data_IF_249401850993
#
_entry.id   IF_249401850993
#
_cell.length_a   1.000
_cell.length_b   1.000
_cell.length_c   1.000
_cell.angle_alpha   90.00
_cell.angle_beta   90.00
_cell.angle_gamma   90.00
#
_symmetry.space_group_name_H-M   'P 1'
#
loop_
_entity.id
_entity.type
_entity.pdbx_description
1 polymer ?
#
# COMPACT_ATOMS: atom_id res chain seq x y z
N UNK A 1 -2.80 36.85 15.57
CA UNK A 1 -3.63 36.02 14.26
C UNK A 1 -3.11 34.37 14.43
N UNK A 2 -3.41 33.60 14.54
CA UNK A 2 -3.33 32.60 15.30
C UNK A 2 -2.62 31.57 13.82
N UNK A 3 -1.37 30.66 13.82
CA UNK A 3 -1.23 29.92 14.30
C UNK A 3 -1.36 28.41 14.33
N UNK A 4 -0.92 28.30 13.21
CA UNK A 4 -1.76 26.98 12.61
C UNK A 4 -0.50 25.85 12.85
N UNK A 5 -1.02 25.77 14.22
CA UNK A 5 -0.31 24.04 14.92
C UNK A 5 -0.05 22.81 13.54
N UNK A 6 0.57 22.56 12.63
CA UNK A 6 0.96 21.48 12.24
C UNK A 6 1.26 20.72 13.69
N UNK A 7 0.82 19.53 13.84
CA UNK A 7 0.88 18.58 14.83
C UNK A 7 1.74 17.79 14.22
N UNK A 8 3.13 17.58 14.69
CA UNK A 8 4.05 17.38 15.02
C UNK A 8 4.11 15.76 15.55
N UNK A 9 3.88 14.28 15.20
CA UNK A 9 3.61 13.40 15.46
C UNK A 9 4.75 12.58 16.06
N UNK A 10 5.18 12.95 17.14
CA UNK A 10 6.55 12.51 17.85
C UNK A 10 7.09 11.41 17.99
N UNK A 11 8.48 11.20 17.07
CA UNK A 11 8.76 10.33 17.02
C UNK A 11 8.98 9.59 18.52
N UNK A 12 8.66 8.37 19.21
CA UNK A 12 8.59 7.55 20.31
C UNK A 12 9.63 6.58 19.99
N UNK A 13 10.94 6.35 19.47
CA UNK A 13 11.55 5.00 20.08
C UNK A 13 10.79 4.10 20.82
N UNK A 14 10.62 2.99 20.20
CA UNK A 14 10.94 1.77 21.14
C UNK A 14 11.42 0.31 20.95
N UNK A 15 12.84 0.67 21.03
CA UNK A 15 13.46 -0.54 21.03
C UNK A 15 13.33 -1.42 22.39
N UNK A 16 12.91 -2.62 22.74
CA UNK A 16 13.35 -3.56 23.03
C UNK A 16 13.10 -5.08 22.30
N UNK A 17 13.94 -5.88 22.69
CA UNK A 17 14.77 -6.53 22.16
C UNK A 17 14.41 -8.53 22.70
N UNK A 18 14.30 -9.44 21.90
CA UNK A 18 14.71 -10.74 22.27
C UNK A 18 13.52 -11.32 23.53
N UNK A 19 13.40 -12.47 23.51
CA UNK A 19 12.40 -13.70 23.92
C UNK A 19 11.49 -14.73 22.95
N UNK A 20 12.84 -15.91 22.90
CA UNK A 20 12.77 -16.91 21.92
C UNK A 20 11.14 -18.04 22.06
N UNK A 21 10.82 -18.58 20.74
CA UNK A 21 10.59 -19.62 20.38
C UNK A 21 10.13 -19.92 18.58
N UNK A 22 10.94 -20.82 18.62
CA UNK A 22 10.96 -21.09 16.48
C UNK A 22 9.60 -21.89 15.80
N UNK A 23 10.08 -21.55 14.50
CA UNK A 23 9.69 -22.08 13.37
C UNK A 23 8.09 -21.41 12.30
N UNK A 24 8.53 -21.13 11.24
CA UNK A 24 9.49 -21.62 10.36
C UNK A 24 9.65 -20.79 9.10
N UNK A 25 10.93 -20.58 8.20
CA UNK A 25 11.21 -19.60 7.77
C UNK A 25 11.22 -20.25 6.49
N UNK A 26 10.34 -19.29 5.52
CA UNK A 26 10.67 -19.75 4.03
C UNK A 26 10.74 -18.41 3.42
N UNK A 27 12.52 -18.81 3.57
CA UNK A 27 13.22 -17.62 2.75
C UNK A 27 13.54 -17.85 1.08
N UNK A 28 12.96 -17.08 0.22
CA UNK A 28 13.48 -16.81 -1.13
C UNK A 28 12.11 -17.59 -2.16
N UNK A 29 11.85 -16.35 -2.76
CA UNK A 29 12.08 -15.78 -4.07
C UNK A 29 13.41 -14.79 -3.98
N UNK A 30 14.45 -15.21 -3.97
CA UNK A 30 15.63 -14.15 -4.68
C UNK A 30 15.58 -15.13 -6.48
N UNK A 31 14.50 -14.30 -6.47
CA UNK A 31 14.85 -14.25 -8.20
C UNK A 31 16.14 -13.53 -8.59
N UNK A 32 17.19 -14.57 -8.81
CA UNK A 32 18.63 -14.02 -9.52
C UNK A 32 17.94 -13.87 -10.67
N UNK A 33 17.73 -12.66 -11.27
CA UNK A 33 17.74 -12.11 -12.62
C UNK A 33 18.53 -11.09 -12.62
N UNK A 34 19.91 -11.05 -12.48
CA UNK A 34 20.94 -10.13 -13.23
C UNK A 34 20.31 -9.52 -14.47
N UNK A 35 19.33 -8.24 -14.43
CA UNK A 35 19.96 -7.42 -15.09
C UNK A 35 20.39 -6.08 -14.94
N UNK A 36 21.19 -5.88 -14.99
CA UNK A 36 21.87 -4.42 -14.67
C UNK A 36 21.49 -3.34 -15.67
N UNK A 37 20.08 -2.60 -15.76
CA UNK A 37 18.84 -1.68 -16.05
C UNK A 37 18.20 -1.51 -15.17
N UNK A 38 18.81 -0.19 -15.15
CA UNK A 38 18.02 0.92 -14.21
C UNK A 38 16.58 0.91 -14.47
N UNK A 39 15.78 0.04 -13.66
CA UNK A 39 14.06 -0.01 -14.11
C UNK A 39 13.64 1.05 -13.80
N UNK A 40 13.14 1.74 -14.48
CA UNK A 40 11.98 3.17 -14.65
C UNK A 40 11.58 2.82 -13.35
N UNK A 41 11.15 3.82 -12.23
CA UNK A 41 10.09 3.99 -11.54
C UNK A 41 8.68 3.83 -11.68
N UNK A 42 8.26 4.38 -12.94
CA UNK A 42 6.64 3.48 -14.23
C UNK A 42 7.10 2.49 -13.73
N UNK A 43 7.83 1.76 -14.52
CA UNK A 43 7.88 0.47 -14.84
C UNK A 43 7.77 -0.39 -13.53
N UNK A 44 8.51 -0.18 -12.56
CA UNK A 44 8.47 -1.04 -11.14
C UNK A 44 6.94 -0.92 -10.69
N UNK A 45 6.32 0.34 -10.89
CA UNK A 45 4.80 0.08 -10.38
C UNK A 45 4.06 -0.39 -10.84
N UNK A 46 3.70 -0.31 -12.47
CA UNK A 46 3.02 -1.09 -13.32
C UNK A 46 3.37 -2.24 -12.98
N UNK A 47 4.43 -2.90 -12.68
CA UNK A 47 4.59 -4.45 -12.34
C UNK A 47 3.76 -4.86 -10.96
N UNK A 48 4.04 -4.16 -10.17
CA UNK A 48 3.68 -4.20 -9.07
C UNK A 48 2.51 -4.15 -8.83
N UNK A 49 1.32 -3.08 -9.40
CA UNK A 49 -0.03 -2.78 -9.84
C UNK A 49 -0.70 -4.16 -10.50
N UNK A 50 0.04 -5.32 -11.34
CA UNK A 50 -0.03 -6.11 -11.97
C UNK A 50 -0.25 -7.75 -11.08
N UNK A 51 1.24 -7.78 -10.83
CA UNK A 51 1.48 -8.64 -9.68
C UNK A 51 0.52 -8.83 -8.75
N UNK A 52 0.16 -7.26 -8.16
CA UNK A 52 -0.97 -7.68 -6.71
C UNK A 52 -2.38 -7.12 -7.54
N UNK A 53 -3.75 -8.49 -6.16
CA UNK A 53 -4.91 -7.74 -7.00
C UNK A 53 -5.47 -6.43 -5.82
N UNK A 54 -4.77 -6.37 -5.03
CA UNK A 54 -4.99 -5.00 -4.04
C UNK A 54 -3.34 -4.51 -3.98
N UNK A 55 -3.10 -3.48 -3.97
CA UNK A 55 -1.83 -2.65 -3.42
C UNK A 55 -2.23 -1.45 -3.09
N UNK A 56 -1.03 -0.58 -1.99
CA UNK A 56 -1.28 0.66 -1.57
C UNK A 56 0.34 0.97 -1.37
N UNK A 57 0.32 2.25 -2.18
CA UNK A 57 1.16 2.79 -2.29
C UNK A 57 1.71 4.02 -1.22
N UNK A 58 2.18 3.69 -0.58
CA UNK A 58 2.54 5.20 0.90
C UNK A 58 3.56 5.93 0.78
N UNK A 59 3.52 7.05 1.13
CA UNK A 59 4.82 7.64 1.66
C UNK A 59 5.40 7.13 3.22
N UNK A 60 6.65 7.10 3.67
CA UNK A 60 6.83 6.88 4.74
C UNK A 60 6.22 7.45 6.10
N UNK A 61 6.09 6.18 6.92
CA UNK A 61 5.44 7.13 8.32
C UNK A 61 4.15 7.09 7.98
N UNK A 62 3.18 6.92 6.94
CA UNK A 62 1.95 7.23 6.54
C UNK A 62 0.90 6.90 7.66
N UNK A 63 0.28 7.49 8.63
CA UNK A 63 -1.03 7.11 9.58
C UNK A 63 -2.37 6.90 8.71
N UNK A 64 -2.56 7.72 7.46
CA UNK A 64 -4.07 7.06 6.78
C UNK A 64 -3.70 5.68 6.00
N UNK A 65 -2.46 5.22 5.65
CA UNK A 65 -2.09 3.88 5.13
C UNK A 65 -2.38 2.68 6.57
N UNK A 66 -2.10 2.90 7.52
CA UNK A 66 -3.13 2.00 8.41
C UNK A 66 -4.30 1.78 8.82
N UNK A 67 -4.91 2.91 8.11
CA UNK A 67 -6.56 2.63 8.07
C UNK A 67 -6.57 1.99 7.03
N UNK A 68 -6.36 2.35 5.84
CA UNK A 68 -6.52 1.63 4.99
C UNK A 68 -6.54 0.00 4.85
N UNK A 69 -5.08 -0.56 5.22
CA UNK A 69 -4.88 -1.47 5.85
C UNK A 69 -6.01 -2.29 6.83
N UNK A 70 -6.07 -1.96 7.89
CA UNK A 70 -6.80 -1.98 8.46
C UNK A 70 -8.77 -2.31 8.33
N UNK A 71 -9.37 -1.11 7.05
CA UNK A 71 -10.29 -1.34 7.12
C UNK A 71 -10.22 -2.62 5.70
N UNK A 72 -9.23 -2.86 4.88
CA UNK A 72 -9.58 -4.14 4.01
C UNK A 72 -8.61 -5.20 4.59
N UNK A 73 -8.41 -5.23 5.84
CA UNK A 73 -7.97 -6.18 6.42
C UNK A 73 -9.16 -6.87 7.39
N UNK A 74 -10.69 -5.77 7.72
CA UNK A 74 -11.93 -6.04 8.39
C UNK A 74 -12.89 -6.65 7.44
N UNK A 75 -12.57 -6.86 6.19
CA UNK A 75 -13.35 -7.13 5.11
C UNK A 75 -12.31 -8.80 4.70
N UNK A 76 -11.11 -9.27 4.89
CA UNK A 76 -10.62 -10.51 4.77
C UNK A 76 -9.71 -10.76 3.45
N UNK A 77 -9.02 -9.40 3.53
CA UNK A 77 -7.99 -9.00 1.83
C UNK A 77 -6.69 -8.67 2.85
N UNK A 78 -5.97 -9.15 2.48
CA UNK A 78 -4.07 -8.40 2.67
C UNK A 78 -3.63 -7.83 1.98
N UNK A 79 -3.89 -6.85 2.17
CA UNK A 79 -3.26 -5.60 0.99
C UNK A 79 -1.36 -5.81 0.78
N UNK A 80 -0.83 -5.56 -0.16
CA UNK A 80 0.51 -5.29 -0.63
C UNK A 80 0.52 -3.91 -0.21
N UNK A 81 1.76 -3.55 0.71
CA UNK A 81 2.10 -2.20 1.03
C UNK A 81 3.52 -1.74 0.78
N UNK A 82 3.23 -0.49 -0.49
CA UNK A 82 4.85 -0.36 -0.53
C UNK A 82 5.01 0.89 -0.54
N UNK A 83 6.10 1.35 0.19
CA UNK A 83 6.97 2.38 0.32
C UNK A 83 7.46 2.77 -1.20
N UNK A 84 7.15 4.35 -1.31
CA UNK A 84 7.49 5.17 -2.54
C UNK A 84 8.17 6.27 -2.27
N UNK A 85 9.66 6.73 -3.15
CA UNK A 85 10.62 7.73 -2.65
C UNK A 85 9.95 8.68 -3.79
N UNK A 86 10.38 10.06 -3.35
CA UNK A 86 9.84 11.33 -4.13
C UNK A 86 9.66 11.35 -5.43
N UNK A 87 10.80 10.58 -5.77
CA UNK A 87 11.56 9.84 -7.38
C UNK A 87 10.00 8.98 -7.80
N UNK A 88 9.90 8.31 -7.54
CA UNK A 88 8.74 7.14 -7.84
C UNK A 88 6.92 7.64 -7.66
N UNK A 89 6.79 8.77 -7.14
CA UNK A 89 5.77 9.52 -6.68
C UNK A 89 5.16 9.87 -8.17
N UNK A 90 6.41 11.09 -8.20
CA UNK A 90 6.26 12.26 -9.39
C UNK A 90 5.90 10.94 -11.06
N UNK A 91 6.36 9.85 -10.86
CA UNK A 91 6.37 8.90 -11.72
C UNK A 91 5.13 8.03 -11.58
N UNK A 92 4.26 8.29 -11.08
CA UNK A 92 3.09 7.87 -10.84
C UNK A 92 2.03 8.52 -12.09
N UNK A 93 1.40 7.75 -12.40
CA UNK A 93 0.37 8.24 -13.55
C UNK A 93 -0.64 9.78 -12.84
N UNK A 94 -0.35 10.34 -13.84
CA UNK A 94 -0.58 12.15 -13.32
C UNK A 94 -2.29 12.06 -12.79
N UNK A 95 -3.25 10.94 -13.11
CA UNK A 95 -4.56 10.43 -13.07
C UNK A 95 -4.71 10.16 -11.44
N UNK A 96 -3.50 9.63 -10.70
CA UNK A 96 -3.56 9.36 -9.61
C UNK A 96 -3.22 10.29 -8.46
N UNK A 97 -4.56 10.20 -7.11
CA UNK A 97 -4.16 11.12 -6.18
C UNK A 97 -2.48 10.34 -5.15
N UNK A 98 -2.32 11.88 -5.18
CA UNK A 98 -0.82 11.62 -4.37
C UNK A 98 -0.74 10.87 -3.15
N UNK A 99 -0.09 9.96 -2.62
CA UNK A 99 0.04 8.84 -1.62
C UNK A 99 -1.07 9.36 -0.10
N UNK A 100 -1.66 8.49 0.74
CA UNK A 100 -1.84 7.41 -0.29
C UNK A 100 -3.13 7.07 -1.29
N UNK A 101 -2.11 6.03 -1.74
CA UNK A 101 -2.94 5.69 -3.33
C UNK A 101 -3.34 3.83 -2.98
N UNK A 102 -4.60 3.71 -3.69
CA UNK A 102 -5.06 1.65 -3.46
C UNK A 102 -5.47 2.00 -5.09
N UNK A 103 -4.70 0.84 -5.45
CA UNK A 103 -5.08 0.07 -6.35
C UNK A 103 -5.41 -1.39 -6.26
N UNK A 104 -7.41 -1.41 -7.00
CA UNK A 104 -7.63 -2.90 -6.91
C UNK A 104 -7.75 -3.11 -8.69
N UNK A 105 -7.44 -4.74 -8.45
CA UNK A 105 -7.17 -5.98 -9.61
C UNK A 105 -6.84 -4.44 -10.78
N UNK A 106 -5.89 -3.78 -10.62
CA UNK A 106 -5.28 -3.18 -11.62
C UNK A 106 -5.43 -1.47 -11.99
N UNK A 107 -6.50 -1.32 -11.22
CA UNK A 107 -7.17 -0.13 -11.67
C UNK A 107 -7.03 1.06 -9.89
N UNK A 108 -6.42 2.50 -10.37
CA UNK A 108 -6.72 3.60 -9.39
C UNK A 108 -7.64 3.92 -8.67
N UNK A 109 -8.12 3.21 -7.25
CA UNK A 109 -9.52 3.83 -6.75
C UNK A 109 -9.21 4.69 -5.90
N UNK A 110 -8.18 5.74 -5.93
CA UNK A 110 -7.78 6.60 -5.45
C UNK A 110 -7.13 6.65 -3.50
N UNK A 111 -7.46 7.41 -2.52
CA UNK A 111 -7.14 7.71 -1.67
C UNK A 111 -8.03 6.81 -0.37
N UNK A 112 -8.16 7.07 0.72
CA UNK A 112 -8.86 6.85 1.97
C UNK A 112 -10.25 6.92 1.52
N UNK A 113 -10.36 8.60 1.37
CA UNK A 113 -11.81 8.56 1.28
C UNK A 113 -12.69 8.05 0.11
N UNK A 114 -11.81 8.08 -0.83
CA UNK A 114 -12.86 7.27 -2.05
C UNK A 114 -12.81 5.93 -1.67
N UNK A 115 -12.03 5.12 -1.11
CA UNK A 115 -11.82 4.20 -0.54
C UNK A 115 -13.05 3.38 0.89
N UNK A 116 -13.14 4.51 1.39
CA UNK A 116 -14.13 4.90 2.37
C UNK A 116 -15.32 5.04 1.59
N UNK A 117 -15.65 5.84 0.96
CA UNK A 117 -17.03 6.05 -0.22
C UNK A 117 -17.33 4.63 -0.45
N UNK A 118 -16.37 3.83 -1.19
CA UNK A 118 -16.66 2.65 -1.87
C UNK A 118 -17.06 1.68 -0.98
N UNK A 119 -16.35 1.89 0.55
CA UNK A 119 -17.26 0.91 1.37
C UNK A 119 -18.71 1.23 1.84
N UNK A 120 -18.96 2.71 2.19
CA UNK A 120 -20.13 2.79 2.39
C UNK A 120 -21.11 3.17 1.45
N UNK A 121 -20.74 2.84 0.18
CA UNK A 121 -21.50 2.63 -1.02
C UNK A 121 -21.93 1.11 -1.02
N UNK A 122 -21.45 0.03 -0.54
CA UNK A 122 -21.14 -1.89 -0.60
C UNK A 122 -20.63 -1.91 -2.30
N UNK A 123 -19.98 -1.40 -2.63
CA UNK A 123 -19.24 -1.54 -3.47
C UNK A 123 -17.97 -1.93 -3.97
N UNK A 124 -17.26 -1.66 -2.63
CA UNK A 124 -15.60 -2.18 -2.25
C UNK A 124 -15.88 -3.83 -2.39
N UNK A 125 -16.77 -4.75 -1.43
CA UNK A 125 -16.65 -6.10 -1.62
C UNK A 125 -16.58 -6.81 -3.24
N UNK A 126 -17.74 -6.68 -4.02
CA UNK A 126 -18.25 -6.72 -5.42
C UNK A 126 -16.96 -6.38 -6.19
N UNK A 127 -16.19 -5.09 -5.94
CA UNK A 127 -14.52 -5.08 -6.52
C UNK A 127 -13.62 -5.56 -6.49
N UNK A 128 -13.09 -6.35 -5.28
CA UNK A 128 -12.27 -7.06 -4.50
C UNK A 128 -12.46 -8.69 -4.91
N UNK A 129 -13.68 -9.27 -4.91
CA UNK A 129 -14.20 -10.38 -5.49
C UNK A 129 -13.61 -10.61 -7.21
N UNK A 130 -13.97 -9.30 -7.78
CA UNK A 130 -13.90 -9.35 -9.38
C UNK A 130 -12.20 -9.17 -9.58
N UNK A 131 -11.44 -8.32 -8.76
CA UNK A 131 -10.13 -8.46 -8.64
C UNK A 131 -9.14 -9.71 -8.18
N UNK A 132 -10.02 -10.91 -7.71
CA UNK A 132 -9.25 -12.07 -7.51
C UNK A 132 -8.83 -12.01 -5.81
N UNK A 133 -9.68 -10.87 -5.31
CA UNK A 133 -8.78 -10.46 -4.08
C UNK A 133 -9.81 -11.12 -2.62
N UNK A 134 -10.75 -11.66 -2.60
CA UNK A 134 -11.77 -12.81 -2.07
C UNK A 134 -11.77 -13.89 -2.83
N UNK A 135 -12.00 -14.94 -1.69
CA UNK A 135 -12.32 -16.10 -2.30
C UNK A 135 -13.32 -16.50 -1.96
N UNK A 136 -14.76 -16.89 -2.36
CA UNK A 136 -16.25 -17.12 -2.18
C UNK A 136 -16.19 -18.50 -1.00
#
# INVERSE_FOLDING_TARGET
MQGIQHRRCSDEIVRLDLGSVSAASSASAASSLSIDEAESPETRIQRLISEHPVIIFTRSACCMCHVMKRLLSTLGVHPAVIELDDSEISALPYCCPAPPAIFIGGVSVGGLESLVALHLSNRLVPKLLEAGALWP
#
